data_IF_356590315578
#
_entry.id   IF_356590315578
#
_cell.length_a   1.000
_cell.length_b   1.000
_cell.length_c   1.000
_cell.angle_alpha   90.00
_cell.angle_beta   90.00
_cell.angle_gamma   90.00
#
_symmetry.space_group_name_H-M   'P 1'
#
loop_
_entity.id
_entity.type
_entity.pdbx_description
1 polymer ?
#
# COMPACT_ATOMS: atom_id res chain seq x y z
N UNK A 1 -19.71 8.65 -11.39
CA UNK A 1 -18.86 7.46 -11.41
C UNK A 1 -18.46 6.45 -12.38
N UNK A 2 -17.32 7.36 -13.43
CA UNK A 2 -16.99 6.23 -14.83
C UNK A 2 -16.47 5.61 -13.86
N UNK A 3 -17.59 3.96 -15.14
CA UNK A 3 -17.27 2.86 -14.55
C UNK A 3 -16.12 2.32 -15.81
N UNK A 4 -14.78 2.27 -15.05
CA UNK A 4 -13.37 2.11 -16.02
C UNK A 4 -13.69 0.81 -16.57
N UNK A 5 -14.19 0.89 -18.24
CA UNK A 5 -13.74 0.00 -19.61
C UNK A 5 -12.40 -0.36 -19.70
N UNK A 6 -12.23 -0.91 -18.74
CA UNK A 6 -10.34 -1.19 -19.15
C UNK A 6 -10.47 -2.13 -20.30
N UNK A 7 -10.16 -1.87 -21.20
CA UNK A 7 -10.11 -2.86 -22.25
C UNK A 7 -8.94 -3.61 -22.03
N UNK A 8 -8.95 -4.84 -22.78
CA UNK A 8 -8.21 -5.44 -22.50
C UNK A 8 -6.95 -5.34 -23.20
N UNK A 9 -6.29 -4.75 -23.62
CA UNK A 9 -5.13 -4.04 -24.35
C UNK A 9 -4.70 -3.18 -23.52
N UNK A 10 -5.38 -2.35 -22.26
CA UNK A 10 -4.56 -1.58 -20.90
C UNK A 10 -4.18 -2.60 -19.64
N UNK A 11 -5.07 -3.29 -19.64
CA UNK A 11 -4.45 -4.56 -18.49
C UNK A 11 -2.95 -4.91 -19.58
N UNK A 12 -3.27 -5.33 -20.82
CA UNK A 12 -1.96 -6.59 -21.71
C UNK A 12 -0.78 -5.23 -21.14
N UNK A 13 -1.37 -4.01 -21.42
CA UNK A 13 0.08 -2.69 -22.07
C UNK A 13 0.55 -2.80 -19.88
N UNK A 14 -0.19 -2.96 -19.14
CA UNK A 14 0.48 -2.66 -17.87
C UNK A 14 1.28 -4.22 -17.63
N UNK A 15 0.25 -5.36 -17.74
CA UNK A 15 1.47 -5.80 -17.60
C UNK A 15 2.26 -6.53 -18.50
N UNK A 16 2.44 -5.74 -19.55
CA UNK A 16 4.02 -5.62 -20.74
C UNK A 16 4.98 -4.63 -19.51
N UNK A 17 4.81 -3.00 -19.28
CA UNK A 17 5.53 -2.46 -18.57
C UNK A 17 5.79 -3.28 -17.32
N UNK A 18 4.71 -3.75 -16.61
CA UNK A 18 5.61 -4.51 -15.12
C UNK A 18 6.97 -5.13 -15.02
N UNK A 19 6.41 -6.23 -16.33
CA UNK A 19 7.27 -7.53 -17.15
C UNK A 19 8.77 -6.48 -17.11
N UNK A 20 8.59 -5.39 -18.05
CA UNK A 20 9.83 -5.12 -18.36
C UNK A 20 10.59 -4.04 -17.19
N UNK A 21 10.01 -3.39 -16.31
CA UNK A 21 10.34 -2.89 -14.81
C UNK A 21 11.54 -4.40 -14.40
N UNK A 22 10.76 -5.33 -13.77
CA UNK A 22 11.08 -6.44 -13.07
C UNK A 22 12.28 -6.86 -14.11
N UNK A 23 12.35 -7.02 -14.86
CA UNK A 23 13.65 -7.94 -15.77
C UNK A 23 14.72 -6.71 -15.61
N UNK A 24 14.61 -5.27 -15.80
CA UNK A 24 15.44 -4.16 -16.03
C UNK A 24 16.07 -4.01 -14.56
N UNK A 25 15.34 -4.49 -13.49
CA UNK A 25 15.83 -4.55 -12.10
C UNK A 25 16.45 -5.55 -11.50
N UNK A 26 16.40 -7.10 -12.25
CA UNK A 26 16.77 -8.17 -12.54
C UNK A 26 18.30 -8.35 -13.06
N UNK A 27 18.32 -7.55 -13.96
CA UNK A 27 19.59 -6.99 -14.84
C UNK A 27 20.46 -6.16 -14.15
N UNK A 28 20.17 -5.29 -13.32
CA UNK A 28 20.32 -4.22 -12.92
C UNK A 28 21.15 -5.09 -11.13
N UNK A 29 20.55 -5.38 -10.34
CA UNK A 29 20.70 -5.82 -9.24
C UNK A 29 20.47 -7.48 -8.79
N UNK A 30 20.32 -8.44 -9.96
CA UNK A 30 19.75 -9.93 -9.65
C UNK A 30 18.34 -10.04 -9.39
N UNK A 31 18.33 -11.14 -8.87
CA UNK A 31 17.17 -11.53 -7.44
C UNK A 31 16.82 -10.31 -6.56
N UNK A 32 17.78 -9.85 -5.75
CA UNK A 32 17.59 -8.59 -4.92
C UNK A 32 17.08 -7.81 -5.18
N UNK A 33 17.43 -7.14 -6.07
CA UNK A 33 15.97 -6.21 -6.83
C UNK A 33 14.64 -6.64 -7.26
N UNK A 34 14.39 -7.58 -7.59
CA UNK A 34 13.28 -8.15 -7.51
C UNK A 34 12.63 -8.48 -6.17
N UNK A 35 13.05 -8.46 -5.09
CA UNK A 35 13.15 -8.67 -3.93
C UNK A 35 12.60 -7.73 -3.28
N UNK A 36 13.03 -6.88 -3.34
CA UNK A 36 13.26 -5.35 -2.99
C UNK A 36 12.19 -4.61 -3.62
N UNK A 37 11.91 -4.71 -5.01
CA UNK A 37 10.35 -3.91 -5.22
C UNK A 37 9.29 -4.39 -4.99
N UNK A 38 9.19 -5.97 -4.92
CA UNK A 38 8.27 -6.87 -4.04
C UNK A 38 7.45 -6.32 -2.83
N UNK A 39 9.21 -6.22 -1.99
CA UNK A 39 8.90 -5.57 -0.37
C UNK A 39 8.42 -4.08 -0.48
N UNK A 40 8.38 -3.37 -1.34
CA UNK A 40 8.01 -2.29 -1.51
C UNK A 40 7.19 -2.04 -2.35
N UNK A 41 6.06 -2.95 -2.88
CA UNK A 41 4.85 -2.96 -2.90
C UNK A 41 4.21 -3.28 -2.26
N UNK A 42 4.33 -4.60 -1.35
CA UNK A 42 3.98 -5.04 -0.18
C UNK A 42 3.45 -4.02 0.89
N UNK A 43 4.45 -3.47 0.98
CA UNK A 43 4.62 -1.98 1.85
C UNK A 43 3.26 -1.57 1.68
N UNK A 44 2.93 -0.83 0.72
CA UNK A 44 2.48 0.37 0.18
C UNK A 44 1.24 0.44 -0.36
N UNK A 45 0.63 -1.19 -0.74
CA UNK A 45 -0.90 -1.69 -0.98
C UNK A 45 -1.29 -1.27 0.20
N UNK A 46 -1.37 -1.78 0.66
CA UNK A 46 -2.28 -1.49 2.42
C UNK A 46 -2.66 0.00 2.76
N UNK A 47 -1.77 0.37 2.67
CA UNK A 47 -2.26 2.02 2.15
C UNK A 47 -3.02 2.57 1.58
N UNK A 48 -2.43 1.97 0.52
CA UNK A 48 -3.22 2.37 -1.31
C UNK A 48 -5.00 1.87 -0.58
N UNK A 49 -4.68 0.72 -0.12
CA UNK A 49 -6.32 -0.08 -0.14
C UNK A 49 -7.28 0.91 1.27
N UNK A 50 -6.84 1.30 1.77
CA UNK A 50 -7.28 2.67 2.74
C UNK A 50 -7.11 3.89 2.32
N UNK A 51 -6.29 4.09 1.53
CA UNK A 51 -6.62 5.94 0.70
C UNK A 51 -7.47 5.76 -0.38
N UNK A 52 -7.91 4.24 -0.88
CA UNK A 52 -9.05 4.60 -2.10
C UNK A 52 -10.56 4.32 -1.23
N UNK A 53 -10.00 4.40 0.27
CA UNK A 53 -11.58 5.08 1.11
C UNK A 53 -12.15 6.88 0.79
N UNK A 54 -11.45 7.27 0.77
CA UNK A 54 -10.75 8.72 0.55
C UNK A 54 -11.26 9.12 -0.91
N UNK A 55 -11.70 10.68 -1.40
CA UNK A 55 -11.62 11.02 -2.33
C UNK A 55 -10.77 12.07 -2.60
N UNK A 56 -9.49 10.86 -3.05
CA UNK A 56 -8.93 11.01 -3.25
C UNK A 56 -8.23 10.70 -5.38
N UNK A 57 -7.32 11.57 -6.30
CA UNK A 57 -6.87 11.15 -7.30
C UNK A 57 -6.38 9.96 -7.14
N UNK A 58 -6.12 9.47 -8.56
CA UNK A 58 -5.29 7.65 -8.50
C UNK A 58 -3.55 8.20 -8.05
N UNK A 59 -3.47 9.52 -8.89
CA UNK A 59 -1.60 9.72 -8.25
C UNK A 59 -1.35 10.13 -6.94
N UNK A 60 -2.18 11.04 -6.65
CA UNK A 60 -2.30 11.12 -4.87
C UNK A 60 -2.46 9.86 -4.15
N UNK A 61 -3.27 9.01 -4.51
CA UNK A 61 -3.06 7.63 -4.05
C UNK A 61 -1.84 7.08 -3.77
N UNK A 62 -1.41 6.82 -4.94
CA UNK A 62 -0.41 6.13 -5.08
C UNK A 62 1.82 7.06 -4.35
N UNK A 63 1.10 8.20 -4.74
CA UNK A 63 2.47 9.32 -3.87
C UNK A 63 2.14 9.02 -2.42
N UNK A 64 0.87 9.09 -1.68
CA UNK A 64 0.54 8.88 -0.53
C UNK A 64 0.94 7.74 0.07
N UNK A 65 0.60 6.74 -0.76
CA UNK A 65 0.42 5.71 -0.25
C UNK A 65 2.05 4.61 -0.04
N UNK A 66 2.79 5.73 -0.81
CA UNK A 66 4.64 5.16 -0.92
C UNK A 66 5.07 5.57 0.49
N UNK A 67 4.74 7.34 0.34
CA UNK A 67 5.11 8.06 1.09
C UNK A 67 5.12 7.56 2.91
N UNK A 68 3.18 6.92 3.26
CA UNK A 68 3.08 6.52 4.36
C UNK A 68 4.05 5.17 4.85
N UNK A 69 4.00 4.62 3.83
CA UNK A 69 4.33 3.02 3.86
C UNK A 69 5.51 2.98 4.00
N UNK A 70 6.60 3.45 3.20
CA UNK A 70 8.46 3.74 3.15
C UNK A 70 8.43 4.84 4.01
N UNK A 71 8.15 5.40 4.23
CA UNK A 71 8.67 6.76 5.39
C UNK A 71 7.56 6.65 6.78
N UNK A 72 6.10 7.22 7.02
CA UNK A 72 6.23 7.30 8.28
C UNK A 72 5.68 5.76 9.22
N UNK A 73 5.40 4.61 8.50
CA UNK A 73 5.39 3.84 8.59
C UNK A 73 6.45 2.56 9.09
N UNK A 74 7.57 3.26 8.50
CA UNK A 74 8.59 2.68 8.99
C UNK A 74 9.92 3.03 10.06
N UNK A 75 9.46 4.76 9.98
CA UNK A 75 9.56 5.28 11.10
C UNK A 75 8.98 5.24 12.54
N UNK A 76 7.91 4.62 12.01
CA UNK A 76 6.91 4.85 13.37
C UNK A 76 7.14 3.04 13.71
N UNK A 77 7.26 2.05 13.32
CA UNK A 77 8.15 0.91 13.53
C UNK A 77 9.40 0.92 14.10
N UNK A 78 9.99 1.75 13.97
CA UNK A 78 11.67 2.14 14.04
C UNK A 78 11.48 2.16 15.79
N UNK A 79 10.47 3.79 16.24
CA UNK A 79 9.95 4.30 16.97
C UNK A 79 9.43 3.44 18.17
N UNK A 80 8.62 2.78 17.49
CA UNK A 80 7.97 1.85 18.65
C UNK A 80 9.07 0.55 18.92
N UNK A 81 10.01 -0.02 18.32
CA UNK A 81 10.93 -0.97 18.32
C UNK A 81 11.74 -0.88 19.29
N UNK A 82 12.00 0.69 19.88
CA UNK A 82 13.04 1.56 20.77
C UNK A 82 12.28 1.59 22.10
N UNK A 83 10.89 1.39 22.03
CA UNK A 83 10.31 1.38 23.52
C UNK A 83 10.17 0.05 23.79
N UNK A 84 10.00 -1.16 22.72
CA UNK A 84 9.62 -2.28 23.31
C UNK A 84 10.99 -3.15 23.13
N UNK A 85 11.80 -3.04 23.09
CA UNK A 85 13.41 -3.18 22.96
C UNK A 85 13.16 -4.18 21.71
N UNK A 86 12.23 -4.61 20.78
CA UNK A 86 12.29 -5.41 19.75
C UNK A 86 11.52 -5.08 18.44
N UNK A 87 12.29 -5.17 17.51
CA UNK A 87 11.90 -4.93 16.20
C UNK A 87 10.77 -6.39 15.70
N UNK A 88 10.69 -7.19 15.98
CA UNK A 88 9.82 -8.15 15.98
C UNK A 88 8.60 -7.80 16.52
N UNK A 89 8.58 -7.58 17.45
CA UNK A 89 7.35 -7.16 18.29
C UNK A 89 6.88 -5.99 17.69
N UNK A 90 7.68 -4.74 17.79
CA UNK A 90 7.32 -3.57 17.50
C UNK A 90 6.60 -3.52 15.77
N UNK A 91 7.11 -4.34 15.01
CA UNK A 91 6.19 -5.22 13.69
C UNK A 91 4.84 -5.52 13.64
N UNK A 92 5.25 -6.68 14.59
CA UNK A 92 3.81 -7.48 14.73
C UNK A 92 2.44 -6.10 15.43
N UNK A 93 2.80 -5.32 16.37
CA UNK A 93 1.94 -3.90 17.04
C UNK A 93 1.65 -3.16 15.85
N UNK A 94 2.39 -2.76 15.39
CA UNK A 94 2.28 -1.54 14.12
C UNK A 94 1.07 -2.34 13.32
N UNK A 95 1.36 -3.83 12.65
CA UNK A 95 0.25 -4.76 12.30
C UNK A 95 -0.53 -4.60 12.31
N UNK A 96 -0.78 -4.68 14.08
CA UNK A 96 -2.43 -4.80 14.47
C UNK A 96 -2.78 -3.26 14.25
N UNK A 97 -2.05 -2.47 14.26
CA UNK A 97 -2.20 -1.27 14.59
C UNK A 97 -3.31 -0.89 13.60
N UNK A 98 -2.15 -1.20 12.06
CA UNK A 98 -2.84 -0.82 10.96
C UNK A 98 -4.30 -1.60 10.39
N UNK A 99 -4.15 -3.12 10.96
CA UNK A 99 -5.52 -3.65 10.99
C UNK A 99 -6.83 -3.20 11.51
N UNK A 100 -6.70 -2.25 12.75
CA UNK A 100 -7.81 -2.05 13.48
C UNK A 100 -8.35 -0.57 12.96
N UNK A 101 -7.30 0.45 12.14
CA UNK A 101 -7.44 1.38 11.47
C UNK A 101 -8.05 1.14 10.33
N UNK A 102 -7.32 0.46 9.26
CA UNK A 102 -8.37 -0.12 8.19
C UNK A 102 -9.93 -0.66 8.29
N UNK A 103 -10.21 -1.23 9.61
CA UNK A 103 -11.51 -1.87 9.76
C UNK A 103 -12.26 -0.75 10.36
N UNK A 104 -11.61 0.19 11.51
CA UNK A 104 -12.75 1.36 11.89
C UNK A 104 -13.02 2.73 10.77
N UNK A 105 -12.07 2.79 9.87
CA UNK A 105 -12.37 3.38 8.62
C UNK A 105 -13.40 2.71 7.48
N UNK A 106 -13.57 1.58 7.55
CA UNK A 106 -14.60 0.80 6.90
C UNK A 106 -15.89 0.89 7.37
N UNK A 107 -16.23 0.42 8.94
CA UNK A 107 -16.93 0.59 9.34
C UNK A 107 -17.49 1.95 9.14
N UNK A 108 -17.09 3.29 9.95
CA UNK A 108 -17.78 4.56 9.62
C UNK A 108 -17.95 5.00 8.06
N UNK A 109 -17.64 4.43 7.40
CA UNK A 109 -17.89 4.29 6.11
C UNK A 109 -19.46 4.09 5.96
N UNK A 110 -19.35 2.66 6.20
CA UNK A 110 -20.76 2.12 5.85
C UNK A 110 -21.74 2.55 7.12
N UNK A 111 -21.66 3.32 7.97
CA UNK A 111 -22.59 3.65 9.24
C UNK A 111 -23.22 5.12 8.42
N UNK A 112 -22.26 5.26 7.35
CA UNK A 112 -22.83 7.25 6.81
C UNK A 112 -23.55 6.97 5.72
N UNK A 113 -23.81 5.24 5.62
CA UNK A 113 -24.37 5.17 3.97
C UNK A 113 -25.75 4.54 4.59
N UNK A 114 -25.92 4.00 5.34
CA UNK A 114 -27.32 3.63 6.19
C UNK A 114 -28.32 4.67 6.65
N UNK A 115 -27.32 5.59 7.21
CA UNK A 115 -28.24 7.28 7.87
C UNK A 115 -28.34 8.46 6.65
N UNK A 116 -28.12 7.94 5.56
CA UNK A 116 -28.52 8.80 4.24
C UNK A 116 -29.13 7.85 3.83
N UNK A 117 -29.75 6.86 3.73
CA UNK A 117 -30.91 6.34 2.78
C UNK A 117 -32.03 6.50 3.53
#
# INVERSE_FOLDING_TARGET
>A
MDKLKIKNNDILVGVLIAILIALFLFLLFGLTGIRVAFAILLMTLPFYLILNNFELTILEKILFSFFIGLGIFSTLVYGLALVVNSIRLAIAIAFILLIVIGFGIRHKKKKKKTIVS
#
